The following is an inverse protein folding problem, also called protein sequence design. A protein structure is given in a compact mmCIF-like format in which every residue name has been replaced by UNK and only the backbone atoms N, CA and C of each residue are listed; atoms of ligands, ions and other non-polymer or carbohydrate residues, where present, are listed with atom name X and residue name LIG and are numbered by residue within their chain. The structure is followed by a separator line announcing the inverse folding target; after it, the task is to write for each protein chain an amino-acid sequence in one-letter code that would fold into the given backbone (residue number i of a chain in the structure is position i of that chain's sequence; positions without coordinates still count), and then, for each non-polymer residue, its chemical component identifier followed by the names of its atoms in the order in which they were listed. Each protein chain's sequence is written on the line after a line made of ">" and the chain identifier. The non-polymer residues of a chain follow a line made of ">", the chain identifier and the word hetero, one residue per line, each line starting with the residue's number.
data_IF_237966472585
#
_entry.id   IF_237966472585
#
_cell.length_a   1.000
_cell.length_b   1.000
_cell.length_c   1.000
_cell.angle_alpha   90.00
_cell.angle_beta   90.00
_cell.angle_gamma   90.00
#
_symmetry.space_group_name_H-M   'P 1'
#
loop_
_entity.id
_entity.type
_entity.pdbx_description
1 polymer ?
#
# COMPACT_ATOMS: atom_id res chain seq x y z
N UNK A 1 -10.66 -9.95 6.80
CA UNK A 1 -10.84 -10.29 5.52
C UNK A 1 -11.42 -9.11 4.68
N UNK A 2 -11.54 -9.06 3.66
CA UNK A 2 -11.82 -8.34 2.21
C UNK A 2 -12.44 -9.36 0.77
N UNK A 3 -13.03 -8.85 0.38
CA UNK A 3 -13.38 -9.72 -0.76
C UNK A 3 -12.30 -10.18 -2.15
N UNK A 4 -11.43 -8.93 -2.18
CA UNK A 4 -10.38 -9.36 -3.20
C UNK A 4 -8.53 -8.20 -2.72
N UNK A 5 -7.86 -8.05 -3.69
CA UNK A 5 -6.88 -7.18 -3.56
C UNK A 5 -7.01 -6.07 -3.80
N UNK A 6 -8.17 -5.57 -4.93
CA UNK A 6 -8.75 -4.27 -5.48
C UNK A 6 -9.40 -4.10 -4.07
N UNK A 7 -10.04 -4.43 -3.33
CA UNK A 7 -10.90 -4.01 -1.86
C UNK A 7 -9.45 -3.53 -0.77
N UNK A 8 -8.90 -4.45 -0.54
CA UNK A 8 -7.84 -4.32 0.17
C UNK A 8 -6.79 -3.11 0.25
N UNK A 9 -6.22 -3.19 -1.30
CA UNK A 9 -5.54 -2.13 -1.52
C UNK A 9 -6.36 -0.50 -1.35
N UNK A 10 -7.48 -0.83 -1.95
CA UNK A 10 -8.44 0.72 -1.87
C UNK A 10 -8.26 1.05 -0.22
N UNK A 11 -8.85 0.22 0.75
CA UNK A 11 -8.82 0.05 2.00
C UNK A 11 -7.71 0.50 3.17
N UNK A 12 -6.30 0.25 2.36
CA UNK A 12 -5.25 0.82 2.98
C UNK A 12 -5.13 2.02 2.46
N UNK A 13 -5.30 2.11 0.99
CA UNK A 13 -4.99 3.58 0.38
C UNK A 13 -5.70 4.70 0.82
N UNK A 14 -6.80 4.66 0.69
CA UNK A 14 -8.04 5.71 0.83
C UNK A 14 -7.85 5.84 2.42
N UNK A 15 -7.96 4.76 3.39
CA UNK A 15 -8.32 4.71 4.56
C UNK A 15 -6.65 5.31 5.59
N UNK A 16 -5.70 4.80 5.15
CA UNK A 16 -4.56 5.64 5.85
C UNK A 16 -4.64 7.04 5.33
N UNK A 17 -4.56 7.53 4.10
CA UNK A 17 -4.67 8.88 3.75
C UNK A 17 -5.92 9.83 4.30
N UNK A 18 -6.85 9.18 4.56
CA UNK A 18 -7.99 10.02 5.50
C UNK A 18 -7.41 10.10 6.84
N UNK A 19 -6.96 9.66 7.21
CA UNK A 19 -6.41 9.22 8.88
C UNK A 19 -5.51 10.17 9.04
N UNK A 20 -4.87 10.33 8.13
CA UNK A 20 -3.28 11.12 8.12
C UNK A 20 -3.43 12.14 7.34
N UNK A 21 -4.88 12.83 7.14
CA UNK A 21 -4.81 14.21 6.19
C UNK A 21 -4.42 15.27 7.18
N UNK A 22 -4.76 15.13 8.24
CA UNK A 22 -4.15 16.30 9.40
C UNK A 22 -2.22 16.17 9.33
N UNK A 23 -1.57 15.37 9.27
CA UNK A 23 -0.19 15.30 9.82
C UNK A 23 0.87 15.73 8.36
N UNK A 24 -0.25 15.78 6.57
CA UNK A 24 0.57 15.81 5.61
C UNK A 24 -0.47 15.70 4.68
N UNK A 25 0.02 15.99 3.23
CA UNK A 25 -0.63 15.91 2.16
C UNK A 25 0.05 14.75 0.90
N UNK A 26 1.19 14.99 1.32
CA UNK A 26 1.96 13.80 0.25
C UNK A 26 1.72 12.37 0.13
N UNK A 27 1.41 12.08 -0.76
CA UNK A 27 1.47 10.54 -0.92
C UNK A 27 2.40 10.08 -2.36
N UNK A 28 3.19 8.68 -2.44
CA UNK A 28 4.46 8.47 -3.10
C UNK A 28 3.59 7.23 -3.06
N UNK A 29 3.84 7.08 -4.38
CA UNK A 29 3.57 5.11 -4.98
C UNK A 29 4.33 5.38 -6.44
N UNK A 30 4.37 4.59 -6.78
CA UNK A 30 4.93 4.04 -8.20
C UNK A 30 4.43 4.25 -9.80
N UNK A 31 5.06 4.42 -10.95
CA UNK A 31 3.49 4.78 -12.21
C UNK A 31 3.67 2.98 -12.59
N UNK A 32 4.28 1.80 -11.79
CA UNK A 32 3.85 0.42 -12.35
C UNK A 32 2.62 -0.23 -11.50
N UNK A 33 2.74 0.66 -10.51
CA UNK A 33 1.35 -0.40 -9.76
C UNK A 33 0.01 -0.88 -10.63
N UNK A 34 -0.44 -2.09 -9.84
CA UNK A 34 -1.83 -2.34 -10.24
C UNK A 34 -2.64 -1.40 -10.46
N UNK A 35 -3.67 -1.10 -11.40
CA UNK A 35 -5.05 -0.31 -11.37
C UNK A 35 -5.75 -0.14 -10.28
N UNK A 36 -5.87 -1.26 -9.50
CA UNK A 36 -6.04 -0.77 -7.68
C UNK A 36 -5.66 0.07 -6.94
N UNK A 37 -4.19 0.37 -7.35
CA UNK A 37 -3.33 1.55 -6.87
C UNK A 37 -3.24 2.50 -7.14
N UNK A 38 -3.32 2.38 -8.54
CA UNK A 38 -3.32 3.89 -9.29
C UNK A 38 -4.12 4.75 -9.81
N UNK A 39 -5.18 4.05 -9.59
CA UNK A 39 -7.06 4.50 -9.99
C UNK A 39 -7.14 5.37 -8.26
N UNK A 40 -6.95 4.86 -7.67
CA UNK A 40 -7.15 5.01 -6.07
C UNK A 40 -6.16 6.20 -6.16
N UNK A 41 -4.75 6.11 -6.23
CA UNK A 41 -3.96 7.32 -5.99
C UNK A 41 -4.53 8.68 -6.59
N UNK A 42 -5.07 8.06 -8.24
CA UNK A 42 -5.71 9.37 -8.79
C UNK A 42 -6.59 9.96 -8.34
N UNK A 43 -7.81 9.00 -8.13
CA UNK A 43 -8.47 9.70 -6.74
C UNK A 43 -8.41 10.89 -5.61
N UNK A 44 -7.37 10.31 -5.37
CA UNK A 44 -6.75 11.04 -4.25
C UNK A 44 -6.21 12.71 -4.33
N UNK A 45 -5.92 12.70 -5.95
CA UNK A 45 -5.53 13.56 -6.17
C UNK A 45 -6.80 14.46 -6.41
N UNK A 46 -7.70 13.39 -6.82
CA UNK A 46 -8.83 15.13 -7.27
C UNK A 46 -9.53 15.12 -5.67
N UNK A 47 -8.96 14.36 -4.55
CA UNK A 47 -9.45 14.74 -3.45
C UNK A 47 -8.78 15.86 -2.58
N UNK A 48 -7.37 16.51 -3.43
CA UNK A 48 -6.64 17.46 -3.36
C UNK A 48 -5.42 17.01 -2.40
N UNK A 49 -5.03 15.79 -2.46
CA UNK A 49 -3.60 15.04 -2.07
C UNK A 49 -2.77 15.15 -2.66
N UNK A 50 -1.35 15.31 -2.47
CA UNK A 50 -0.69 15.34 -3.79
C UNK A 50 0.25 14.20 -3.90
N UNK A 51 -0.11 13.57 -4.92
CA UNK A 51 0.46 12.29 -5.23
C UNK A 51 1.63 12.43 -6.50
N UNK A 52 3.01 11.51 -6.07
CA UNK A 52 4.24 11.21 -6.64
C UNK A 52 4.24 9.94 -7.03
N UNK A 53 4.15 9.97 -8.38
CA UNK A 53 4.55 8.47 -9.10
C UNK A 53 5.74 8.47 -9.81
N UNK A 54 6.48 7.43 -8.88
CA UNK A 54 7.62 6.85 -8.88
C UNK A 54 8.26 6.03 -10.87
N UNK A 55 8.64 6.63 -11.61
CA UNK A 55 8.71 6.12 -12.77
C UNK A 55 10.38 4.56 -12.64
N UNK A 56 10.04 3.38 -13.12
CA UNK A 56 10.58 3.10 -12.95
C UNK A 56 11.96 2.65 -14.07
N UNK A 57 13.16 2.48 -13.19
CA UNK A 57 14.62 2.04 -14.09
C UNK A 57 14.39 1.46 -15.25
N UNK A 58 15.08 0.89 -16.29
CA UNK A 58 15.22 -0.41 -17.49
C UNK A 58 15.21 -1.43 -16.93
N UNK A 59 15.52 -2.01 -15.33
CA UNK A 59 15.40 -3.07 -14.73
C UNK A 59 14.30 -3.07 -13.95
N UNK A 60 13.11 -2.44 -14.38
CA UNK A 60 11.93 -2.60 -13.63
C UNK A 60 11.72 -2.13 -12.40
N UNK A 61 12.78 -1.83 -11.49
CA UNK A 61 12.56 -1.42 -10.20
C UNK A 61 13.17 0.44 -9.79
N UNK A 62 11.93 0.31 -8.91
CA UNK A 62 12.27 1.77 -8.83
C UNK A 62 13.42 2.02 -7.64
N UNK A 63 14.45 3.05 -8.80
CA UNK A 63 15.72 3.58 -7.71
C UNK A 63 14.86 4.30 -6.19
N UNK A 64 16.24 3.59 -5.42
CA UNK A 64 16.52 4.23 -3.83
C UNK A 64 16.60 5.66 -3.74
N UNK A 65 17.50 6.27 -4.43
CA UNK A 65 17.59 7.43 -4.38
C UNK A 65 16.04 8.11 -4.92
N UNK A 66 15.59 7.80 -5.99
CA UNK A 66 14.10 8.57 -6.11
C UNK A 66 13.27 8.60 -5.11
N UNK A 67 13.40 7.31 -4.26
CA UNK A 67 12.40 7.16 -2.98
C UNK A 67 13.08 7.86 -1.73
N UNK A 68 14.21 8.22 -1.31
CA UNK A 68 14.87 9.46 -0.74
C UNK A 68 14.44 10.87 -1.68
N UNK A 69 14.11 11.02 -2.56
CA UNK A 69 14.33 12.86 -2.94
C UNK A 69 12.46 12.93 -2.51
N UNK A 70 11.59 11.49 -2.82
CA UNK A 70 10.06 11.82 -2.97
C UNK A 70 9.66 11.53 -1.67
N UNK A 71 10.06 11.11 -0.59
CA UNK A 71 9.45 11.04 0.45
C UNK A 71 10.08 12.40 1.40
N UNK A 72 9.40 13.35 1.85
CA UNK A 72 9.19 14.25 3.09
C UNK A 72 8.48 14.15 4.20
N UNK A 73 9.02 14.78 4.67
CA UNK A 73 8.65 15.25 6.02
C UNK A 73 6.95 15.54 6.26
N UNK A 74 6.56 15.53 4.82
CA UNK A 74 4.69 15.95 4.45
C UNK A 74 3.99 14.52 4.26
N UNK A 75 5.28 13.90 4.06
CA UNK A 75 4.90 12.54 3.07
C UNK A 75 4.02 11.39 4.47
N UNK A 76 2.28 11.30 4.24
CA UNK A 76 1.84 10.21 4.84
C UNK A 76 1.45 9.11 4.37
N UNK A 77 1.27 9.12 3.03
CA UNK A 77 1.55 7.08 2.67
C UNK A 77 2.55 7.02 2.02
N UNK A 78 2.99 5.66 1.81
CA UNK A 78 4.23 4.87 0.62
C UNK A 78 3.78 4.20 0.38
N UNK A 79 2.82 3.55 -0.96
CA UNK A 79 2.56 2.60 -1.37
C UNK A 79 2.99 2.13 -2.39
N UNK A 80 3.81 0.87 -2.33
CA UNK A 80 4.47 0.01 -3.69
C UNK A 80 4.46 -1.03 -3.18
N UNK A 81 4.14 -1.80 -4.92
CA UNK A 81 3.91 -3.44 -4.87
C UNK A 81 5.09 -3.90 -4.47
N UNK A 82 5.01 -4.92 -3.74
CA UNK A 82 6.77 -6.23 -3.66
C UNK A 82 7.17 -6.75 -5.21
N UNK A 83 5.90 -7.26 -5.73
CA UNK A 83 6.63 -7.52 -7.23
C UNK A 83 5.67 -7.01 -8.15
N UNK A 84 6.18 -6.55 -8.98
CA UNK A 84 5.34 -6.05 -10.29
C UNK A 84 4.28 -7.31 -10.82
N UNK A 85 3.54 -7.31 -11.02
CA UNK A 85 2.25 -8.29 -11.88
C UNK A 85 2.85 -8.35 -13.42
N UNK A 86 3.41 -7.56 -14.44
CA UNK A 86 3.78 -7.94 -15.60
C UNK A 86 5.31 -8.38 -16.00
N UNK A 87 6.05 -7.80 -15.46
CA UNK A 87 7.83 -7.85 -15.34
C UNK A 87 8.07 -8.61 -14.19
N UNK A 88 7.43 -8.73 -13.12
CA UNK A 88 8.03 -10.12 -11.80
C UNK A 88 9.38 -9.14 -11.27
N UNK A 89 9.41 -7.63 -11.39
CA UNK A 89 10.71 -7.36 -11.07
C UNK A 89 10.40 -6.96 -9.45
N UNK A 90 11.08 -6.90 -8.28
CA UNK A 90 11.14 -6.73 -7.17
C UNK A 90 11.19 -5.12 -7.14
N UNK A 91 10.46 -4.95 -5.88
CA UNK A 91 10.88 -3.21 -5.70
C UNK A 91 10.93 -3.63 -3.97
N UNK A 92 11.62 -1.77 -3.95
CA UNK A 92 12.63 -1.76 -2.62
C UNK A 92 11.55 -1.41 -1.64
N UNK A 93 11.05 -2.11 -1.57
CA UNK A 93 9.92 -1.91 -0.37
C UNK A 93 10.43 -1.89 1.34
N UNK A 94 11.72 -2.61 1.44
CA UNK A 94 12.44 -2.15 2.94
C UNK A 94 13.15 -1.02 2.64
N UNK A 95 13.55 -0.67 1.63
CA UNK A 95 14.13 0.76 1.79
C UNK A 95 13.35 1.73 1.59
N UNK A 96 11.97 1.73 1.14
CA UNK A 96 10.96 2.86 1.87
C UNK A 96 10.54 3.08 3.02
N UNK A 97 10.71 2.06 4.13
CA UNK A 97 10.48 1.69 5.11
C UNK A 97 11.92 2.44 6.09
N UNK A 98 13.21 2.03 5.50
CA UNK A 98 14.26 2.78 6.15
C UNK A 98 14.20 4.17 5.85
N UNK A 99 13.86 4.94 4.81
CA UNK A 99 13.81 6.30 4.39
C UNK A 99 12.33 7.03 4.80
N UNK A 100 11.30 6.17 5.16
CA UNK A 100 10.73 6.93 5.97
C UNK A 100 11.30 7.14 7.62
N UNK A 101 11.55 6.22 8.06
CA UNK A 101 11.80 6.31 9.26
C UNK A 101 13.02 7.91 9.70
N UNK A 102 14.19 7.28 8.80
CA UNK A 102 15.56 8.56 8.21
C UNK A 102 14.79 9.90 8.28
N UNK A 103 14.01 9.93 7.58
CA UNK A 103 13.24 11.39 6.89
C UNK A 103 12.29 11.89 8.49
N UNK A 104 11.65 10.93 9.16
CA UNK A 104 10.67 11.22 10.06
C UNK A 104 9.43 11.32 9.92
N UNK A 105 9.47 10.71 8.41
CA UNK A 105 7.52 11.14 7.89
C UNK A 105 6.71 10.23 8.78
N UNK A 106 5.51 11.12 8.68
CA UNK A 106 4.14 10.40 9.49
C UNK A 106 3.59 9.53 8.55
N UNK A 107 4.36 8.50 7.38
CA UNK A 107 3.79 7.82 6.65
C UNK A 107 3.93 6.79 7.17
N UNK A 108 2.59 5.37 6.16
CA UNK A 108 2.03 4.77 6.63
C UNK A 108 2.78 4.02 5.39
N UNK A 109 3.63 2.82 5.31
CA UNK A 109 3.58 2.04 4.15
C UNK A 109 2.91 0.99 4.65
N UNK A 110 2.17 1.20 2.81
CA UNK A 110 1.62 0.11 2.23
C UNK A 110 2.69 -1.10 1.57
N UNK A 111 2.07 -1.91 1.34
CA UNK A 111 2.85 -3.11 -0.18
C UNK A 111 1.53 -3.78 -0.42
N UNK A 112 1.58 -3.74 -1.28
CA UNK A 112 0.72 -4.39 -2.49
C UNK A 112 1.41 -5.73 -2.78
N UNK A 113 1.33 -7.05 -1.37
CA UNK A 113 1.77 -8.27 -1.85
C UNK A 113 1.32 -9.32 -2.70
N UNK A 114 -0.05 -8.58 -3.29
CA UNK A 114 -0.77 -9.88 -4.12
C UNK A 114 0.06 -10.67 -5.38
N UNK A 115 0.47 -10.38 -5.79
CA UNK A 115 2.17 -11.36 -6.70
C UNK A 115 3.05 -12.04 -5.93
N UNK A 116 3.31 -11.24 -4.72
CA UNK A 116 4.58 -12.43 -3.51
C UNK A 116 3.89 -13.01 -2.98
N UNK A 117 2.71 -12.77 -2.24
CA UNK A 117 2.22 -13.53 -1.20
C UNK A 117 1.97 -14.94 -1.75
N UNK A 118 2.51 -16.39 -0.97
CA UNK A 118 2.65 -17.71 -1.27
C UNK A 118 3.34 -18.01 -2.53
N UNK A 119 4.53 -17.15 -3.38
CA UNK A 119 4.97 -17.58 -4.05
C UNK A 119 6.67 -17.05 -3.56
N UNK A 120 7.28 -16.59 -2.30
CA UNK A 120 8.59 -15.91 -1.85
C UNK A 120 8.18 -15.71 -0.59
N UNK A 121 9.12 -16.09 0.17
CA UNK A 121 9.21 -16.16 1.50
C UNK A 121 9.14 -14.49 2.30
N UNK A 122 7.73 -14.43 2.41
CA UNK A 122 7.90 -12.96 3.23
C UNK A 122 7.51 -12.93 4.99
N UNK A 123 8.40 -11.79 5.46
CA UNK A 123 8.55 -11.47 6.88
C UNK A 123 8.00 -9.94 7.19
N UNK A 124 7.08 -9.40 7.21
CA UNK A 124 6.21 -8.18 7.01
C UNK A 124 6.81 -7.36 7.94
N UNK A 125 7.33 -7.71 9.11
CA UNK A 125 8.71 -7.09 10.37
C UNK A 125 9.51 -6.61 9.49
N UNK A 126 9.94 -7.37 9.19
CA UNK A 126 11.72 -7.50 8.22
C UNK A 126 11.33 -6.30 7.10
N UNK A 127 10.27 -6.59 6.55
CA UNK A 127 9.66 -5.29 5.35
C UNK A 127 9.94 -3.93 6.07
N UNK A 128 9.19 -3.84 7.04
CA UNK A 128 8.52 -2.87 8.22
C UNK A 128 7.51 -1.79 7.71
N UNK A 129 6.19 -3.07 7.10
CA UNK A 129 5.27 -2.51 6.25
C UNK A 129 4.40 -2.57 7.58
N UNK A 130 3.31 -0.99 7.53
CA UNK A 130 2.54 -1.28 7.99
C UNK A 130 0.98 -1.73 8.01
N UNK A 131 0.86 -1.92 6.60
CA UNK A 131 -0.29 -2.55 5.87
C UNK A 131 0.07 -3.06 4.78
N UNK A 132 -0.57 -4.29 4.50
CA UNK A 132 -0.04 -5.37 3.27
C UNK A 132 -1.38 -5.94 2.85
N UNK A 133 -1.37 -6.01 1.50
CA UNK A 133 -2.67 -7.13 0.66
C UNK A 133 -2.09 -7.93 0.22
N UNK A 134 -2.72 -8.61 0.38
CA UNK A 134 -3.05 -9.94 -0.69
C UNK A 134 -4.40 -10.39 -1.01
N UNK A 135 -4.22 -12.06 -2.24
CA UNK A 135 -5.71 -12.08 -2.59
C UNK A 135 -5.71 -13.56 -3.09
N UNK A 136 -6.41 -14.26 -2.81
CA UNK A 136 -6.59 -15.65 -2.53
C UNK A 136 -6.37 -16.29 -3.85
N UNK A 137 -7.34 -15.64 -5.14
CA UNK A 137 -7.14 -16.07 -6.50
C UNK A 137 -5.44 -16.75 -6.77
N UNK A 138 -4.52 -15.82 -6.41
CA UNK A 138 -3.07 -15.44 -6.98
C UNK A 138 -2.00 -16.69 -6.39
N UNK A 139 -3.01 -17.70 -5.14
CA UNK A 139 -2.35 -18.22 -5.05
C UNK A 139 -3.16 -20.13 -5.00
N UNK A 140 -4.09 -19.82 -5.70
CA UNK A 140 -4.89 -21.23 -6.19
C UNK A 140 -5.99 -21.10 -5.12
N UNK A 141 -6.37 -20.41 -4.73
CA UNK A 141 -7.39 -20.34 -3.65
C UNK A 141 -9.00 -19.37 -3.93
N UNK A 142 -9.67 -19.76 -2.98
CA UNK A 142 -11.22 -19.40 -4.06
C UNK A 142 -10.87 -17.82 -4.62
N UNK A 143 -11.94 -17.31 -5.71
CA UNK A 143 -12.28 -15.72 -5.95
C UNK A 143 -12.73 -15.34 -5.08
N UNK A 144 -13.07 -13.96 -4.42
CA UNK A 144 -13.52 -12.95 -3.72
C UNK A 144 -13.37 -13.31 -2.33
N UNK A 145 -11.92 -13.65 -2.04
CA UNK A 145 -11.20 -13.89 -1.01
C UNK A 145 -9.77 -12.70 -0.89
N UNK A 146 -9.65 -12.28 -0.12
CA UNK A 146 -8.08 -11.23 0.10
C UNK A 146 -8.00 -11.26 1.88
N UNK A 147 -6.85 -10.50 2.03
CA UNK A 147 -6.67 -9.88 3.46
C UNK A 147 -5.80 -8.51 3.04
N UNK A 148 -6.29 -8.07 4.50
CA UNK A 148 -5.91 -6.85 4.15
C UNK A 148 -5.02 -6.95 5.70
N UNK A 149 -3.65 -6.98 5.95
CA UNK A 149 -3.11 -6.83 7.40
C UNK A 149 -2.91 -5.28 7.92
N UNK A 150 -3.14 -5.26 8.70
CA UNK A 150 -3.06 -3.94 9.48
C UNK A 150 -1.97 -4.42 10.93
N UNK A 151 -0.85 -3.70 10.66
CA UNK A 151 -0.04 -3.48 11.91
C UNK A 151 -0.71 -3.15 13.21
N UNK A 152 -0.48 -3.83 14.32
CA UNK A 152 -0.91 -3.27 15.72
C UNK A 152 -0.15 -1.90 15.40
N UNK A 153 -1.28 -1.14 16.52
CA UNK A 153 -1.29 0.38 16.72
C UNK A 153 -1.04 0.80 15.60
N UNK A 154 -1.61 0.40 14.35
CA UNK A 154 -1.96 1.33 13.22
C UNK A 154 -3.59 1.44 13.31
N UNK A 155 -3.90 3.09 12.84
CA UNK A 155 -5.19 3.23 12.55
C UNK A 155 -5.47 3.49 11.13
N UNK A 156 -6.29 3.32 10.49
CA UNK A 156 -6.62 3.68 9.45
C UNK A 156 -8.38 4.21 9.41
N UNK A 157 -8.94 4.75 8.43
CA UNK A 157 -10.68 4.83 8.41
C UNK A 157 -11.28 3.56 7.07
N UNK A 158 -12.27 2.87 7.76
CA UNK A 158 -12.71 1.58 7.27
C UNK A 158 -13.30 2.03 6.09
N UNK A 159 -12.94 1.45 4.90
CA UNK A 159 -13.83 1.84 3.66
C UNK A 159 -15.68 1.25 3.36
N UNK A 160 -15.17 0.41 3.66
CA UNK A 160 -17.12 -0.56 3.76
C UNK A 160 -17.45 -0.12 5.39
N UNK A 161 -18.35 0.45 5.58
CA UNK A 161 -19.33 0.75 7.39
C UNK A 161 -20.53 -0.02 7.14
N UNK A 162 -20.95 -0.25 8.43
CA UNK A 162 -22.22 -1.17 8.78
C UNK A 162 -22.01 -1.62 10.29
N UNK A 163 -22.52 -2.61 10.07
CA UNK A 163 -22.40 -3.78 11.13
C UNK A 163 -21.39 -4.28 12.30
N UNK A 164 -20.10 -3.73 11.74
CA UNK A 164 -19.43 -3.81 13.14
C UNK A 164 -18.56 -4.81 12.70
N UNK A 165 -18.38 -5.54 11.40
CA UNK A 165 -17.32 -7.06 11.32
C UNK A 165 -15.82 -6.52 11.25
N UNK A 166 -15.20 -7.56 11.20
CA UNK A 166 -13.35 -7.15 11.04
C UNK A 166 -13.06 -6.29 12.00
N UNK A 167 -13.45 -5.77 13.42
CA UNK A 167 -13.36 -4.88 14.11
C UNK A 167 -13.59 -3.43 13.79
N UNK A 168 -14.94 -3.44 13.32
CA UNK A 168 -15.28 -1.98 12.65
C UNK A 168 -14.36 -2.02 11.17
N UNK A 169 -14.04 -2.38 10.80
CA UNK A 169 -12.81 -2.23 9.75
C UNK A 169 -13.35 -2.53 8.02
N UNK A 170 -13.99 -3.35 8.45
CA UNK A 170 -14.61 -4.08 6.93
C UNK A 170 -16.43 -4.48 7.73
N UNK A 171 -17.08 -4.07 7.76
CA UNK A 171 -19.08 -4.04 7.22
C UNK A 171 -19.02 -5.39 6.18
N UNK A 172 -19.87 -6.71 6.33
CA UNK A 172 -20.63 -7.26 5.94
C UNK A 172 -20.07 -8.62 6.32
N UNK A 173 -20.92 -9.56 6.12
CA UNK A 173 -21.19 -10.99 6.06
C UNK A 173 -21.02 -11.78 4.84
#
# INVERSE_FOLDING_TARGET
>A
FVGSGTEGNNTAILGAAYARKKRGKRIVTTAIEHPSVLKTAKRLEDDGFEVVFLKPQENGSISVNELKTAITKDTILVSIMLVNNETGAIQPVKAASQIIKEVGAPALLHCDGVQAFGKMPINLYDLGVDLFTASGHKIHGPKGVGVLYIKKGVTIKPLITGGGQEKNMRSGT
#
